data_IF_010945248230
#
_entry.id   IF_010945248230
#
_cell.length_a   1.000
_cell.length_b   1.000
_cell.length_c   1.000
_cell.angle_alpha   90.00
_cell.angle_beta   90.00
_cell.angle_gamma   90.00
#
_symmetry.space_group_name_H-M   'P 1'
#
loop_
_entity.id
_entity.type
_entity.pdbx_description
1 polymer ?
#
# COMPACT_ATOMS: atom_id res chain seq x y z
N UNK A 1 2.49 7.72 16.19
CA UNK A 1 3.10 6.82 15.75
C UNK A 1 1.87 7.33 14.17
N UNK A 2 2.31 7.66 13.28
CA UNK A 2 1.96 7.73 11.66
C UNK A 2 2.69 6.30 11.18
N UNK A 3 1.70 5.92 9.75
CA UNK A 3 2.07 4.81 8.84
C UNK A 3 2.08 5.67 7.49
N UNK A 4 2.58 5.70 6.45
CA UNK A 4 2.72 6.26 5.56
C UNK A 4 2.58 4.97 4.68
N UNK A 5 1.68 4.80 3.65
CA UNK A 5 1.94 3.72 2.58
C UNK A 5 1.79 4.70 0.82
N UNK A 6 3.13 4.25 0.27
CA UNK A 6 3.15 4.56 -1.03
C UNK A 6 2.93 5.77 -1.11
N UNK A 7 2.46 6.02 -2.69
CA UNK A 7 1.86 7.39 -3.28
C UNK A 7 2.83 7.50 -4.42
N UNK A 8 2.92 9.12 -4.84
CA UNK A 8 3.29 9.51 -6.13
C UNK A 8 4.35 11.07 -5.31
N UNK A 9 5.52 10.83 -5.54
CA UNK A 9 6.06 12.31 -5.44
C UNK A 9 5.31 13.29 -6.22
N UNK A 10 5.91 14.73 -6.32
CA UNK A 10 5.92 15.85 -7.11
C UNK A 10 6.03 15.63 -8.41
N UNK A 11 7.30 14.86 -8.80
CA UNK A 11 7.86 14.25 -9.73
C UNK A 11 7.53 13.03 -10.03
N UNK A 12 5.96 13.04 -10.11
CA UNK A 12 5.36 11.27 -10.36
C UNK A 12 6.25 10.36 -10.57
N UNK A 13 7.64 10.54 -9.34
CA UNK A 13 7.98 9.24 -9.15
C UNK A 13 6.76 8.12 -8.07
N UNK A 14 6.81 7.05 -8.37
CA UNK A 14 5.55 6.24 -7.58
C UNK A 14 7.05 5.95 -6.33
N UNK A 15 6.15 5.82 -5.18
CA UNK A 15 6.91 5.28 -3.78
C UNK A 15 6.29 3.81 -3.15
N UNK A 16 6.68 3.18 -3.45
CA UNK A 16 6.34 2.04 -2.92
C UNK A 16 6.91 1.28 -1.05
N UNK A 17 7.10 2.17 -0.64
CA UNK A 17 7.84 2.35 0.62
C UNK A 17 6.51 2.30 1.49
N UNK A 18 6.64 1.23 2.49
CA UNK A 18 5.74 1.79 3.58
C UNK A 18 6.59 2.47 5.08
N UNK A 19 6.08 3.22 5.63
CA UNK A 19 6.84 4.15 6.43
C UNK A 19 6.68 4.71 7.49
N UNK A 20 7.04 4.19 8.94
CA UNK A 20 6.57 4.25 10.19
C UNK A 20 7.17 5.97 10.75
N UNK A 21 6.54 6.86 10.70
CA UNK A 21 6.57 8.18 10.99
C UNK A 21 6.29 8.52 12.98
N UNK A 22 7.14 8.72 13.48
CA UNK A 22 7.13 9.58 14.55
C UNK A 22 7.21 11.04 14.43
N UNK A 23 6.06 11.59 15.26
CA UNK A 23 6.50 12.89 15.14
C UNK A 23 7.17 13.69 16.25
N UNK A 24 6.69 12.79 17.31
CA UNK A 24 7.32 13.69 18.51
C UNK A 24 9.27 13.37 18.97
N UNK A 25 9.17 12.51 17.65
CA UNK A 25 10.99 12.09 17.74
C UNK A 25 11.70 13.09 16.35
N UNK A 26 10.80 13.48 15.14
CA UNK A 26 10.76 13.48 14.19
C UNK A 26 12.17 12.55 13.34
N UNK A 27 11.03 11.66 13.39
CA UNK A 27 12.30 10.23 12.80
C UNK A 27 11.49 9.10 12.65
N UNK A 28 11.84 8.83 10.90
CA UNK A 28 10.99 7.86 10.45
C UNK A 28 11.84 6.35 9.84
N UNK A 29 10.98 5.69 9.70
CA UNK A 29 11.74 4.29 9.66
C UNK A 29 10.92 3.49 8.18
N UNK A 30 11.43 3.22 7.37
CA UNK A 30 11.05 2.17 6.23
C UNK A 30 10.99 0.72 6.73
N UNK A 31 9.52 0.24 7.17
CA UNK A 31 9.30 -1.31 7.58
C UNK A 31 8.67 -1.71 6.55
N UNK A 32 8.55 -1.98 5.17
CA UNK A 32 8.09 -2.64 4.37
C UNK A 32 7.88 -2.15 2.81
N UNK A 33 7.82 -2.72 1.85
CA UNK A 33 7.34 -2.52 0.99
C UNK A 33 6.01 -2.90 -0.12
N UNK A 34 5.36 -2.13 -0.49
CA UNK A 34 4.49 -2.29 -1.21
C UNK A 34 4.34 -3.63 -2.12
N UNK A 35 2.98 -4.93 -1.89
CA UNK A 35 3.00 -6.11 -2.39
C UNK A 35 3.34 -6.04 -3.92
N UNK A 36 4.16 -7.10 -4.53
CA UNK A 36 4.87 -7.18 -5.89
C UNK A 36 5.53 -5.85 -6.28
N UNK A 37 6.40 -4.94 -5.46
CA UNK A 37 7.32 -3.84 -6.05
C UNK A 37 8.80 -4.09 -6.17
N UNK A 38 8.82 -5.28 -5.52
CA UNK A 38 10.66 -6.01 -4.98
C UNK A 38 11.10 -5.78 -6.31
N UNK A 39 10.51 -6.87 -7.66
CA UNK A 39 11.02 -7.14 -8.78
C UNK A 39 10.58 -6.71 -9.79
N UNK A 40 9.79 -5.32 -9.89
CA UNK A 40 9.39 -4.88 -10.90
C UNK A 40 10.25 -3.31 -11.17
N UNK A 41 9.90 -3.35 -12.20
CA UNK A 41 10.68 -1.19 -12.76
C UNK A 41 9.73 -0.65 -12.12
N UNK A 42 10.44 0.63 -12.19
CA UNK A 42 9.72 1.55 -11.65
C UNK A 42 8.42 2.38 -12.37
N UNK A 43 8.22 1.24 -13.69
CA UNK A 43 7.13 1.49 -14.85
C UNK A 43 5.99 0.72 -14.12
N UNK A 44 6.20 -0.42 -13.91
CA UNK A 44 5.39 -1.37 -13.55
C UNK A 44 4.39 -1.15 -12.25
N UNK A 45 5.32 -0.44 -11.79
CA UNK A 45 5.09 0.02 -9.86
C UNK A 45 4.02 0.70 -9.99
N UNK A 46 3.93 1.32 -11.18
CA UNK A 46 2.23 2.45 -11.26
C UNK A 46 1.17 1.78 -11.45
N UNK A 47 1.32 0.74 -11.78
CA UNK A 47 -0.23 -0.09 -10.84
C UNK A 47 -0.79 0.31 -9.46
N UNK A 48 -0.44 0.61 -8.77
CA UNK A 48 -0.24 1.15 -7.76
C UNK A 48 -0.85 2.86 -7.00
N UNK A 49 -0.95 3.30 -8.59
CA UNK A 49 -1.18 4.62 -8.24
C UNK A 49 -3.08 4.16 -7.86
N UNK A 50 -3.58 5.32 -7.27
CA UNK A 50 -4.91 5.18 -6.96
C UNK A 50 -5.69 4.21 -5.93
N UNK A 51 -5.03 3.23 -5.20
CA UNK A 51 -5.44 2.59 -4.00
C UNK A 51 -5.80 2.88 -3.26
N UNK A 52 -6.75 2.73 -2.33
CA UNK A 52 -7.23 2.39 -1.07
C UNK A 52 -6.46 1.56 0.28
N UNK A 53 -6.36 2.28 1.00
CA UNK A 53 -5.72 1.48 2.20
C UNK A 53 -6.66 2.04 3.50
N UNK A 54 -6.65 1.45 4.57
CA UNK A 54 -7.32 1.24 5.22
C UNK A 54 -7.03 0.62 6.74
N UNK A 55 -7.17 0.66 7.85
CA UNK A 55 -7.28 -0.01 8.60
C UNK A 55 -7.96 -0.73 9.45
N UNK A 56 -8.45 -2.01 9.86
CA UNK A 56 -9.83 -2.62 11.05
C UNK A 56 -8.96 -3.57 11.49
N UNK A 57 -9.46 -3.34 12.65
CA UNK A 57 -8.74 -4.36 14.03
C UNK A 57 -7.84 -4.55 13.99
N UNK A 58 -6.76 -3.44 13.89
CA UNK A 58 -5.36 -3.23 14.04
C UNK A 58 -4.18 -3.87 12.40
N UNK A 59 -5.21 -4.36 11.91
CA UNK A 59 -4.39 -4.93 10.65
C UNK A 59 -5.02 -4.03 9.51
N UNK A 60 -3.83 -3.58 8.72
CA UNK A 60 -3.54 -2.74 7.66
C UNK A 60 -4.37 -3.82 6.41
N UNK A 61 -5.01 -2.89 5.42
CA UNK A 61 -5.41 -3.69 4.42
C UNK A 61 -5.30 -2.30 3.08
N UNK A 62 -4.53 -2.90 1.53
CA UNK A 62 -4.69 -2.08 0.49
C UNK A 62 -5.85 -2.80 -0.28
N UNK A 63 -6.28 -2.20 -1.19
CA UNK A 63 -6.76 -2.99 -2.37
C UNK A 63 -7.05 -1.68 -3.51
N UNK A 64 -7.36 -2.40 -4.62
CA UNK A 64 -7.17 -1.39 -5.80
C UNK A 64 -5.95 -1.04 -6.36
N UNK A 65 -6.47 -0.03 -6.76
CA UNK A 65 -4.90 0.77 -7.97
C UNK A 65 -5.51 0.71 -9.35
N UNK A 66 -4.72 1.41 -10.51
CA UNK A 66 -4.90 1.36 -11.34
C UNK A 66 -5.29 -0.15 -12.85
N UNK A 67 -4.44 -1.11 -12.08
CA UNK A 67 -3.83 -2.43 -12.49
C UNK A 67 -4.16 -3.53 -11.81
N UNK A 68 -4.34 -3.23 -10.40
CA UNK A 68 -4.50 -4.22 -9.01
C UNK A 68 -6.44 -4.07 -8.77
N UNK A 69 -6.84 -3.33 -9.53
CA UNK A 69 -8.24 -3.36 -9.01
C UNK A 69 -9.37 -4.00 -8.24
N UNK A 70 -8.94 -5.78 -9.09
CA UNK A 70 -9.35 -6.68 -7.49
C UNK A 70 -8.84 -7.32 -6.79
N UNK A 71 -7.33 -6.90 -6.59
CA UNK A 71 -6.71 -7.08 -5.68
C UNK A 71 -6.77 -6.76 -3.98
N UNK A 72 -6.79 -7.16 -3.44
CA UNK A 72 -6.77 -7.01 -1.88
C UNK A 72 -5.65 -7.79 -1.12
N UNK A 73 -5.01 -6.98 -0.56
CA UNK A 73 -3.56 -7.64 0.46
C UNK A 73 -3.46 -6.83 1.95
N UNK A 74 -3.61 -7.72 2.79
CA UNK A 74 -3.33 -7.48 4.21
C UNK A 74 -2.16 -7.89 4.53
N UNK A 75 -1.54 -6.82 5.28
CA UNK A 75 0.22 -7.01 5.80
C UNK A 75 -0.15 -7.74 7.29
N UNK A 76 0.75 -8.48 7.14
CA UNK A 76 0.84 -9.49 8.36
C UNK A 76 2.42 -8.74 9.08
N UNK A 77 1.96 -8.32 10.26
CA UNK A 77 3.63 -7.75 11.15
C UNK A 77 4.24 -8.75 11.17
N UNK A 78 3.74 -10.19 12.06
CA UNK A 78 4.57 -11.27 12.38
C UNK A 78 5.27 -11.32 11.45
N UNK A 79 5.27 -11.51 9.88
CA UNK A 79 6.18 -12.06 8.94
C UNK A 79 6.76 -11.05 8.18
N UNK A 80 6.60 -9.54 8.57
CA UNK A 80 6.83 -8.78 7.68
C UNK A 80 6.43 -8.65 6.11
N UNK A 81 5.29 -9.63 5.78
CA UNK A 81 4.67 -9.26 4.56
C UNK A 81 3.50 -9.51 4.61
N UNK A 82 3.02 -8.33 3.17
CA UNK A 82 1.81 -8.88 2.30
C UNK A 82 1.41 -9.99 2.07
N UNK A 83 0.22 -10.30 2.47
CA UNK A 83 -0.36 -11.54 2.29
C UNK A 83 -1.93 -10.98 1.07
N UNK A 84 -2.10 -11.81 0.01
CA UNK A 84 -3.17 -11.47 -0.98
C UNK A 84 -4.18 -11.92 -0.33
N UNK A 85 -5.40 -11.28 0.16
CA UNK A 85 -6.68 -12.34 0.33
C UNK A 85 -7.91 -12.47 -0.98
N UNK A 86 -9.08 -12.23 -0.36
CA UNK A 86 -10.03 -12.82 -1.28
C UNK A 86 -10.33 -11.76 -2.03
N UNK A 87 -10.83 -11.41 -3.53
CA UNK A 87 -11.04 -10.28 -4.19
C UNK A 87 -12.03 -9.48 -3.91
N UNK A 88 -12.10 -8.37 -4.69
CA UNK A 88 -13.23 -7.63 -4.54
C UNK A 88 -13.71 -7.38 -5.66
N UNK A 89 -14.89 -7.84 -5.19
CA UNK A 89 -16.53 -8.14 -6.74
C UNK A 89 -16.59 -6.68 -6.77
N UNK A 90 -16.38 -6.38 -8.30
CA UNK A 90 -16.50 -5.44 -8.81
C UNK A 90 -18.10 -4.11 -8.52
N UNK A 91 -18.99 -4.52 -7.40
CA UNK A 91 -19.82 -3.83 -7.00
C UNK A 91 -19.20 -2.89 -5.97
N UNK A 92 -17.95 -3.19 -5.34
CA UNK A 92 -17.40 -2.48 -4.14
C UNK A 92 -16.59 -1.79 -4.32
N UNK A 93 -16.01 -1.28 -5.31
CA UNK A 93 -14.67 -0.66 -5.98
C UNK A 93 -14.17 0.25 -4.78
N UNK A 94 -13.20 0.50 -3.72
CA UNK A 94 -13.04 1.32 -2.96
C UNK A 94 -12.76 2.63 -3.50
N UNK A 95 -12.10 2.70 -4.94
CA UNK A 95 -11.57 4.15 -5.30
C UNK A 95 -12.69 5.14 -5.72
N UNK A 96 -14.21 4.98 -5.00
CA UNK A 96 -15.14 5.79 -4.80
C UNK A 96 -15.42 6.78 -3.79
N UNK A 97 -14.41 6.25 -2.55
CA UNK A 97 -14.91 6.53 -1.23
C UNK A 97 -13.54 8.00 -1.19
#
# INVERSE_FOLDING_TARGET
MFVIIGGCTKDEKFVSEVTCLDPLRRSQLEVAKLPITEMETEAENKKWVEFACITFRNEVYISGGKETQHDVWKYNASLNKWIQIEYLNNEYNCSMI
#
